data_IF_930162939868
#
_entry.id   IF_930162939868
#
_cell.length_a   1.000
_cell.length_b   1.000
_cell.length_c   1.000
_cell.angle_alpha   90.00
_cell.angle_beta   90.00
_cell.angle_gamma   90.00
#
_symmetry.space_group_name_H-M   'P 1'
#
loop_
_entity.id
_entity.type
_entity.pdbx_description
1 polymer ?
#
# COMPACT_ATOMS: atom_id res chain seq x y z
N UNK A 1 -19.47 -16.59 -12.73
CA UNK A 1 -18.51 -15.78 -12.37
C UNK A 1 -17.69 -16.41 -11.39
N UNK A 2 -16.24 -16.82 -10.95
CA UNK A 2 -16.02 -17.22 -9.99
C UNK A 2 -15.49 -16.13 -9.02
N UNK A 3 -15.39 -16.31 -7.98
CA UNK A 3 -15.51 -15.14 -6.96
C UNK A 3 -13.94 -14.13 -7.51
N UNK A 4 -13.07 -15.20 -7.22
CA UNK A 4 -11.46 -14.77 -7.48
C UNK A 4 -11.22 -13.93 -8.84
N UNK A 5 -12.48 -14.52 -10.27
CA UNK A 5 -12.57 -13.72 -11.31
C UNK A 5 -12.92 -12.39 -11.37
N UNK A 6 -13.58 -12.15 -10.19
CA UNK A 6 -14.45 -10.92 -9.96
C UNK A 6 -13.60 -10.03 -9.01
N UNK A 7 -13.00 -10.26 -7.97
CA UNK A 7 -11.43 -9.59 -8.14
C UNK A 7 -10.25 -9.10 -8.88
N UNK A 8 -10.12 -9.86 -10.01
CA UNK A 8 -8.97 -9.55 -10.54
C UNK A 8 -9.68 -8.73 -12.02
N UNK A 9 -11.10 -8.87 -11.85
CA UNK A 9 -11.40 -7.79 -13.17
C UNK A 9 -11.04 -6.36 -12.00
N UNK A 10 -12.13 -6.24 -10.87
CA UNK A 10 -11.76 -5.14 -9.83
C UNK A 10 -10.51 -4.32 -9.85
N UNK A 11 -9.66 -5.15 -9.37
CA UNK A 11 -8.02 -4.92 -9.90
C UNK A 11 -7.64 -4.14 -10.85
N UNK A 12 -8.14 -4.85 -12.35
CA UNK A 12 -7.83 -4.19 -13.94
C UNK A 12 -8.91 -3.22 -13.82
N UNK A 13 -9.67 -3.02 -13.38
CA UNK A 13 -10.52 -1.78 -13.94
C UNK A 13 -10.02 -0.50 -12.67
N UNK A 14 -9.66 -1.09 -11.41
CA UNK A 14 -8.88 0.34 -10.31
C UNK A 14 -7.55 0.79 -11.38
N UNK A 15 -7.13 -0.32 -11.93
CA UNK A 15 -5.50 -0.13 -12.47
C UNK A 15 -5.82 1.04 -13.52
N UNK A 16 -6.65 0.91 -14.46
CA UNK A 16 -6.77 1.82 -15.48
C UNK A 16 -7.64 3.01 -15.52
N UNK A 17 -8.37 3.11 -14.51
CA UNK A 17 -9.19 4.04 -14.10
C UNK A 17 -8.41 5.35 -13.36
N UNK A 18 -7.89 4.76 -12.14
CA UNK A 18 -6.01 5.48 -11.70
C UNK A 18 -5.47 5.97 -12.70
N UNK A 19 -4.74 4.86 -13.11
CA UNK A 19 -3.92 5.19 -13.90
C UNK A 19 -4.13 6.23 -15.15
N UNK A 20 -6.05 6.46 -16.02
CA UNK A 20 -5.66 7.38 -16.38
C UNK A 20 -6.39 9.27 -15.56
N UNK A 21 -6.83 8.64 -14.55
CA UNK A 21 -6.39 9.77 -13.18
C UNK A 21 -5.34 10.39 -13.03
N UNK A 22 -4.40 9.82 -12.93
CA UNK A 22 -3.04 9.95 -12.33
C UNK A 22 -2.15 10.72 -13.39
N UNK A 23 -2.66 10.09 -14.68
CA UNK A 23 -1.78 10.57 -16.19
C UNK A 23 -2.46 12.11 -16.27
N UNK A 24 -3.54 12.45 -16.04
CA UNK A 24 -4.25 13.71 -16.32
C UNK A 24 -4.04 15.08 -15.30
N UNK A 25 -3.71 14.15 -13.40
CA UNK A 25 -2.91 15.40 -12.89
C UNK A 25 -2.15 16.30 -13.03
N UNK A 26 -1.86 17.67 -12.99
CA UNK A 26 -0.67 18.03 -12.77
C UNK A 26 0.14 17.77 -11.58
N UNK A 27 1.53 17.53 -12.25
CA UNK A 27 2.30 17.12 -11.56
C UNK A 27 3.39 18.21 -11.60
N UNK A 28 3.64 18.91 -10.66
CA UNK A 28 4.85 19.79 -10.17
C UNK A 28 5.89 19.11 -9.57
N UNK A 29 6.65 18.21 -10.03
CA UNK A 29 7.76 17.69 -9.31
C UNK A 29 8.65 18.86 -8.61
N UNK A 30 9.26 18.10 -7.46
CA UNK A 30 9.94 19.51 -6.26
C UNK A 30 11.12 19.59 -7.25
N UNK A 31 11.94 20.71 -6.81
CA UNK A 31 13.23 21.25 -7.47
C UNK A 31 14.12 20.62 -7.44
N UNK A 32 14.75 20.19 -7.93
CA UNK A 32 15.98 19.00 -7.86
C UNK A 32 16.15 17.55 -7.50
N UNK A 33 14.49 17.27 -7.58
CA UNK A 33 13.82 15.56 -7.62
C UNK A 33 14.46 14.98 -8.99
N UNK A 34 15.31 13.80 -8.56
CA UNK A 34 15.53 13.10 -9.84
C UNK A 34 14.65 11.67 -10.17
N UNK A 35 13.45 11.98 -9.22
CA UNK A 35 12.50 11.06 -8.60
C UNK A 35 10.92 11.34 -9.36
N UNK A 36 10.24 10.69 -9.87
CA UNK A 36 8.87 11.20 -10.16
C UNK A 36 7.76 10.49 -9.06
N UNK A 37 7.24 10.96 -7.91
CA UNK A 37 6.51 10.19 -7.28
C UNK A 37 5.16 9.64 -8.07
N UNK A 38 4.92 10.71 -8.91
CA UNK A 38 3.51 10.05 -10.08
C UNK A 38 3.27 8.83 -11.07
N UNK A 39 5.09 9.07 -10.90
CA UNK A 39 5.59 7.68 -12.23
C UNK A 39 5.96 6.19 -11.53
N UNK A 40 6.32 6.50 -9.86
CA UNK A 40 6.05 5.34 -8.79
C UNK A 40 4.73 4.85 -8.88
N UNK A 41 3.94 5.58 -8.35
CA UNK A 41 2.59 5.05 -8.49
C UNK A 41 1.56 4.75 -9.41
N UNK A 42 2.24 5.26 -10.73
CA UNK A 42 1.83 4.41 -11.93
C UNK A 42 2.15 2.79 -12.08
N UNK A 43 3.50 2.81 -11.29
CA UNK A 43 4.62 1.93 -11.53
C UNK A 43 3.37 0.86 -10.78
N UNK A 44 2.97 1.28 -9.67
CA UNK A 44 2.01 0.36 -8.31
C UNK A 44 0.78 -0.40 -9.06
N UNK A 45 0.71 0.30 -9.99
CA UNK A 45 -0.92 0.29 -10.86
C UNK A 45 -0.65 -0.76 -11.90
N UNK A 46 0.44 -1.08 -12.31
CA UNK A 46 0.67 -1.88 -13.45
C UNK A 46 0.62 -2.98 -13.00
N UNK A 47 -0.08 -3.81 -13.37
CA UNK A 47 -0.25 -5.67 -13.44
C UNK A 47 1.30 -6.24 -13.34
N UNK A 48 2.25 -6.43 -12.56
CA UNK A 48 3.11 -7.25 -12.89
C UNK A 48 2.88 -8.40 -13.52
N UNK A 49 3.95 -9.20 -14.41
CA UNK A 49 3.63 -9.95 -15.79
C UNK A 49 3.33 -11.29 -14.94
N UNK A 50 2.56 -11.46 -13.80
CA UNK A 50 2.15 -12.74 -13.09
C UNK A 50 1.38 -13.26 -14.18
N UNK A 51 1.48 -14.47 -14.60
CA UNK A 51 0.81 -15.07 -15.61
C UNK A 51 -0.95 -14.87 -15.01
N UNK A 52 -1.70 -14.71 -15.88
CA UNK A 52 -3.15 -14.60 -15.49
C UNK A 52 -4.22 -15.09 -15.33
N UNK A 53 -3.53 -16.59 -14.84
CA UNK A 53 -3.82 -17.62 -15.30
C UNK A 53 -4.29 -18.31 -14.08
N UNK A 54 -3.78 -18.15 -12.62
CA UNK A 54 -3.16 -18.38 -11.83
C UNK A 54 -4.38 -17.45 -10.47
N UNK A 55 -5.48 -18.26 -10.04
CA UNK A 55 -6.27 -17.29 -9.13
C UNK A 55 -6.42 -17.59 -7.98
N UNK A 56 -5.07 -17.89 -7.39
CA UNK A 56 -4.65 -18.34 -6.12
C UNK A 56 -4.48 -17.05 -5.45
N UNK A 57 -4.72 -17.12 -4.09
CA UNK A 57 -4.53 -15.69 -3.40
C UNK A 57 -2.94 -15.69 -3.00
N UNK A 58 -2.12 -16.17 -3.44
CA UNK A 58 -0.70 -16.17 -3.86
C UNK A 58 -0.08 -15.57 -4.66
N UNK A 59 -0.82 -15.93 -5.93
CA UNK A 59 -0.66 -15.19 -7.41
C UNK A 59 -1.07 -13.89 -7.36
N UNK A 60 -2.13 -13.17 -6.56
CA UNK A 60 -2.67 -12.19 -6.30
C UNK A 60 -2.51 -11.46 -5.88
N UNK A 61 -1.68 -12.36 -4.44
CA UNK A 61 -1.34 -11.02 -3.51
C UNK A 61 -0.37 -10.09 -3.28
N UNK A 62 0.86 -9.91 -4.39
CA UNK A 62 1.49 -8.74 -4.52
C UNK A 62 0.98 -7.86 -5.47
N UNK A 63 0.22 -8.26 -5.91
CA UNK A 63 -0.69 -7.37 -7.09
C UNK A 63 -1.65 -6.09 -5.77
N UNK A 64 -2.26 -7.13 -4.88
CA UNK A 64 -3.18 -6.26 -3.63
C UNK A 64 -2.23 -5.27 -2.71
N UNK A 65 -1.14 -5.84 -2.65
CA UNK A 65 0.30 -5.24 -1.78
C UNK A 65 0.71 -3.83 -2.79
N UNK A 66 0.84 -3.96 -4.06
CA UNK A 66 1.25 -2.75 -4.58
C UNK A 66 -0.14 -1.70 -4.70
N UNK A 67 -1.30 -2.41 -4.53
CA UNK A 67 -2.72 -1.36 -4.96
C UNK A 67 -2.64 -0.63 -3.20
N UNK A 68 -2.91 -1.41 -2.49
CA UNK A 68 -2.50 -0.69 -0.82
C UNK A 68 -1.71 0.20 -0.86
N UNK A 69 -0.60 -0.02 -0.93
CA UNK A 69 0.41 0.71 -1.23
C UNK A 69 0.07 2.53 -2.21
N UNK A 70 -0.33 1.82 -3.21
CA UNK A 70 -0.65 3.23 -4.15
C UNK A 70 -1.60 3.72 -3.48
N UNK A 71 -3.27 3.32 -2.99
CA UNK A 71 -4.11 4.18 -2.44
C UNK A 71 -3.41 4.55 -0.72
N UNK A 72 -2.61 3.85 -0.29
CA UNK A 72 -2.12 4.63 1.01
C UNK A 72 -1.01 6.13 1.11
N UNK A 73 -0.82 5.93 -0.44
CA UNK A 73 -0.02 6.70 -0.66
C UNK A 73 -1.11 8.27 -0.88
N UNK A 74 -1.99 7.86 -2.14
CA UNK A 74 -2.77 8.68 -2.35
C UNK A 74 -3.60 9.54 -1.40
N UNK A 75 -4.03 8.29 -0.13
CA UNK A 75 -5.12 8.96 1.02
C UNK A 75 -3.75 9.57 1.73
N UNK A 76 -2.76 9.40 2.23
CA UNK A 76 -1.91 10.14 3.07
C UNK A 76 -1.96 11.57 2.61
N UNK A 77 -2.06 11.91 1.19
CA UNK A 77 -1.62 13.24 0.79
C UNK A 77 -2.62 14.36 1.40
N UNK A 78 -4.06 13.79 1.57
CA UNK A 78 -5.14 14.11 2.59
C UNK A 78 -4.54 15.34 3.14
N UNK A 79 -3.62 14.67 4.12
CA UNK A 79 -3.16 15.37 5.64
C UNK A 79 -1.84 15.86 5.41
N UNK A 80 -0.90 15.53 4.50
CA UNK A 80 -0.23 15.81 4.37
C UNK A 80 0.66 17.52 3.94
N UNK A 81 1.68 17.83 4.45
CA UNK A 81 2.64 19.07 4.46
C UNK A 81 3.52 18.96 3.46
N UNK A 82 3.91 17.42 2.95
CA UNK A 82 4.90 16.75 2.25
C UNK A 82 4.84 17.69 0.85
N UNK A 83 5.91 18.84 0.06
CA UNK A 83 5.64 18.54 -0.79
C UNK A 83 5.98 17.42 -1.99
N UNK A 84 5.91 16.79 -1.82
CA UNK A 84 6.09 14.94 -2.89
C UNK A 84 4.47 14.99 -2.82
N UNK A 85 3.58 15.20 -1.98
CA UNK A 85 2.38 14.53 -2.20
C UNK A 85 1.36 16.00 -2.23
N UNK A 86 1.27 16.79 -2.25
CA UNK A 86 0.78 18.11 -2.25
C UNK A 86 0.14 18.44 -3.60
N UNK A 87 0.73 17.70 -4.74
CA UNK A 87 0.37 17.86 -5.81
C UNK A 87 -0.99 17.02 -6.01
N UNK A 88 -1.05 15.90 -5.23
CA UNK A 88 -2.12 14.96 -5.65
C UNK A 88 -3.90 15.79 -4.98
N UNK A 89 -4.72 15.74 -6.30
CA UNK A 89 -5.92 16.78 -6.02
C UNK A 89 -6.82 15.78 -4.92
N UNK A 90 -7.52 16.89 -3.87
CA UNK A 90 -8.78 16.24 -2.97
C UNK A 90 -9.30 14.96 -3.42
N UNK A 91 -9.89 15.30 -4.68
CA UNK A 91 -10.84 14.48 -5.54
C UNK A 91 -10.66 13.05 -5.99
N UNK A 92 -8.92 12.97 -6.25
CA UNK A 92 -8.10 11.63 -6.51
C UNK A 92 -7.95 10.90 -5.03
N UNK A 93 -7.92 11.68 -3.70
CA UNK A 93 -7.82 10.86 -3.00
C UNK A 93 -9.13 10.60 -2.23
N UNK A 94 -9.85 11.31 -2.61
CA UNK A 94 -11.41 10.78 -2.37
C UNK A 94 -11.91 9.92 -2.96
N UNK A 95 -11.76 9.68 -4.15
CA UNK A 95 -11.96 8.36 -5.30
C UNK A 95 -11.28 7.41 -4.76
N UNK A 96 -9.80 7.46 -3.94
CA UNK A 96 -9.20 6.36 -3.42
C UNK A 96 -9.81 5.63 -2.36
N UNK A 97 -10.52 6.58 -1.46
CA UNK A 97 -10.72 5.66 -0.42
C UNK A 97 -11.96 5.23 -0.95
N UNK A 98 -13.14 5.32 -2.03
CA UNK A 98 -14.11 4.80 -2.29
C UNK A 98 -13.26 3.67 -3.21
N UNK A 99 -12.42 3.72 -3.54
CA UNK A 99 -11.48 2.14 -4.48
C UNK A 99 -11.20 1.59 -4.02
N UNK A 100 -10.77 1.90 -2.63
CA UNK A 100 -10.30 0.50 -1.62
C UNK A 100 -11.25 0.31 -0.89
N UNK A 101 -12.59 1.09 -0.62
CA UNK A 101 -13.73 -0.32 0.39
C UNK A 101 -14.37 -1.13 -1.33
N UNK A 102 -13.94 -0.49 -1.87
CA UNK A 102 -14.36 -1.61 -3.48
C UNK A 102 -13.52 -2.93 -3.60
N UNK A 103 -12.39 -2.32 -3.51
CA UNK A 103 -11.60 -3.58 -3.50
C UNK A 103 -11.35 -4.71 -2.39
N UNK A 104 -11.81 -3.83 -0.76
CA UNK A 104 -11.95 -4.94 0.22
C UNK A 104 -12.94 -5.18 0.25
N UNK A 105 -13.86 -5.13 0.06
CA UNK A 105 -15.30 -5.86 -0.21
C UNK A 105 -14.68 -7.05 -1.86
N UNK A 106 -14.49 -6.53 -2.37
CA UNK A 106 -14.21 -7.84 -3.61
C UNK A 106 -12.74 -8.71 -3.23
N UNK A 107 -12.20 -8.28 -2.63
CA UNK A 107 -11.46 -8.99 -2.05
C UNK A 107 -12.00 -9.85 -0.56
N UNK A 108 -12.68 -9.60 0.01
CA UNK A 108 -13.27 -10.51 1.09
C UNK A 108 -14.43 -10.73 0.17
N UNK A 109 -14.91 -11.10 -0.62
CA UNK A 109 -16.33 -11.90 -1.35
C UNK A 109 -15.33 -13.20 -2.15
N UNK A 110 -14.03 -12.25 -2.31
CA UNK A 110 -13.21 -13.89 -2.90
C UNK A 110 -12.62 -14.55 -2.07
N UNK A 111 -12.07 -14.47 -0.61
CA UNK A 111 -11.19 -15.04 -0.16
C UNK A 111 -11.64 -15.17 1.47
N UNK A 112 -12.50 -14.63 1.67
CA UNK A 112 -13.29 -15.10 2.94
C UNK A 112 -13.85 -16.73 3.14
N UNK A 113 -12.99 -16.85 4.15
CA UNK A 113 -13.43 -17.96 4.67
C UNK A 113 -14.41 -18.65 5.28
N UNK A 114 -15.33 -17.26 6.09
CA UNK A 114 -16.07 -17.85 6.89
C UNK A 114 -15.11 -17.80 7.84
N UNK A 115 -14.28 -17.45 8.00
CA UNK A 115 -13.40 -17.44 9.75
C UNK A 115 -13.27 -16.08 10.50
N UNK A 116 -14.45 -16.18 11.57
CA UNK A 116 -14.41 -14.78 12.31
C UNK A 116 -13.43 -14.59 13.29
N UNK A 117 -12.50 -15.53 12.55
CA UNK A 117 -10.60 -15.53 13.51
C UNK A 117 -10.08 -15.14 12.92
N UNK A 118 -8.84 -13.49 12.87
CA UNK A 118 -7.92 -13.44 12.25
C UNK A 118 -6.64 -13.95 13.19
N UNK A 119 -5.65 -14.90 12.86
CA UNK A 119 -4.76 -15.30 12.98
C UNK A 119 -3.36 -14.56 12.95
N UNK A 120 -2.72 -13.84 14.18
CA UNK A 120 -2.01 -12.69 14.12
C UNK A 120 -0.27 -13.18 14.95
N UNK A 121 0.20 -13.78 14.39
CA UNK A 121 1.51 -14.15 14.55
C UNK A 121 1.18 -16.27 15.44
N UNK A 122 1.53 -16.14 16.43
CA UNK A 122 1.62 -17.53 17.59
C UNK A 122 0.22 -16.90 18.26
N UNK A 123 -0.01 -15.75 19.01
CA UNK A 123 -0.99 -15.58 19.41
C UNK A 123 -2.64 -15.50 18.50
N UNK A 124 -3.17 -16.66 19.21
CA UNK A 124 -4.32 -16.78 18.84
C UNK A 124 -5.72 -15.45 19.22
N UNK A 125 -5.01 -14.19 18.48
CA UNK A 125 -6.30 -13.07 19.15
C UNK A 125 -7.57 -13.44 18.43
N UNK A 126 -8.43 -13.67 19.24
CA UNK A 126 -9.84 -13.32 18.88
C UNK A 126 -10.47 -12.02 18.49
N UNK A 127 -10.13 -11.49 17.61
CA UNK A 127 -10.81 -10.47 17.26
C UNK A 127 -12.00 -10.66 16.65
N UNK A 128 -13.06 -10.23 17.29
CA UNK A 128 -14.32 -10.89 16.75
C UNK A 128 -15.06 -10.13 15.26
N UNK A 129 -14.05 -9.94 14.23
CA UNK A 129 -14.24 -9.48 12.88
C UNK A 129 -15.81 -9.12 12.41
N UNK A 130 -16.65 -9.25 12.98
CA UNK A 130 -18.06 -9.08 12.86
C UNK A 130 -18.34 -7.31 12.87
N UNK A 131 -17.06 -6.99 13.44
CA UNK A 131 -17.15 -5.06 13.77
C UNK A 131 -16.44 -4.40 12.99
N UNK A 132 -15.25 -5.14 12.68
CA UNK A 132 -13.84 -4.32 11.84
C UNK A 132 -14.79 -4.27 10.15
N UNK A 133 -14.55 -3.32 9.80
CA UNK A 133 -14.81 -2.94 8.03
C UNK A 133 -14.01 -3.72 7.48
N UNK A 134 -14.56 -3.97 5.93
CA UNK A 134 -13.47 -4.54 4.81
C UNK A 134 -12.01 -4.01 5.16
N UNK A 135 -12.00 -3.26 4.90
CA UNK A 135 -11.10 -2.43 4.87
C UNK A 135 -9.77 -2.57 5.81
N UNK A 136 -10.47 -2.47 6.99
CA UNK A 136 -9.17 -2.82 7.91
C UNK A 136 -9.28 -4.07 8.13
N UNK A 137 -10.10 -5.06 8.03
CA UNK A 137 -9.88 -6.66 7.77
C UNK A 137 -8.39 -6.78 6.79
N UNK A 138 -8.80 -6.25 5.42
CA UNK A 138 -7.60 -6.27 4.25
C UNK A 138 -5.74 -6.10 4.78
N UNK A 139 -6.09 -4.96 5.95
CA UNK A 139 -4.70 -4.27 6.00
C UNK A 139 -4.34 -4.90 6.97
N UNK A 140 -4.81 -5.69 8.12
CA UNK A 140 -4.50 -6.37 9.07
C UNK A 140 -3.77 -7.64 8.16
N UNK A 141 -4.81 -7.97 7.42
CA UNK A 141 -4.54 -9.32 7.13
C UNK A 141 -3.03 -9.08 5.93
N UNK A 142 -2.54 -7.96 5.78
CA UNK A 142 -1.40 -7.95 4.50
C UNK A 142 -0.24 -6.71 5.76
N UNK A 143 -0.66 -6.76 7.22
CA UNK A 143 0.26 -6.04 8.03
C UNK A 143 1.83 -6.49 7.86
N UNK A 144 1.56 -7.96 7.66
CA UNK A 144 2.89 -8.58 8.01
C UNK A 144 3.64 -8.76 6.98
N UNK A 145 3.30 -8.37 5.95
CA UNK A 145 3.80 -8.06 4.48
C UNK A 145 4.59 -6.22 3.87
N UNK A 146 3.43 -5.76 4.56
CA UNK A 146 3.27 -4.32 4.25
C UNK A 146 4.48 -3.27 5.03
N UNK A 147 4.37 -4.39 6.64
CA UNK A 147 5.56 -3.34 7.96
C UNK A 147 7.15 -3.76 7.34
N UNK A 148 7.23 -4.71 7.04
CA UNK A 148 8.83 -5.02 6.70
C UNK A 148 9.24 -3.99 5.17
N UNK A 149 8.37 -4.88 4.50
CA UNK A 149 8.71 -4.04 3.02
C UNK A 149 8.64 -2.09 3.04
N UNK A 150 8.02 -1.60 4.36
CA UNK A 150 7.80 -0.11 4.22
C UNK A 150 9.28 0.24 5.03
N UNK A 151 9.32 -0.50 6.34
CA UNK A 151 10.59 -0.71 6.84
C UNK A 151 11.73 -0.53 6.34
N UNK A 152 11.75 -1.85 5.56
CA UNK A 152 13.01 -1.56 4.93
C UNK A 152 13.27 -0.44 3.81
N UNK A 153 12.29 -0.10 3.01
CA UNK A 153 12.43 1.10 2.14
C UNK A 153 12.80 2.51 2.98
N UNK A 154 12.36 2.39 3.78
CA UNK A 154 13.00 3.50 4.64
C UNK A 154 14.13 3.72 5.00
N UNK A 155 14.74 2.01 5.86
CA UNK A 155 15.91 2.34 5.95
C UNK A 155 16.88 2.36 5.05
N UNK A 156 17.02 1.87 3.71
CA UNK A 156 17.16 1.96 2.82
C UNK A 156 18.24 3.71 2.41
N UNK A 157 16.78 4.64 2.76
CA UNK A 157 17.07 6.00 2.63
C UNK A 157 18.10 6.33 3.28
N UNK A 158 18.21 5.58 4.32
CA UNK A 158 18.92 6.32 5.53
C UNK A 158 20.57 5.93 6.12
N UNK A 159 21.00 5.56 4.72
CA UNK A 159 22.45 5.43 4.95
C UNK A 159 22.92 6.17 4.47
N UNK A 160 23.45 7.56 5.41
CA UNK A 160 24.52 7.94 5.45
C UNK A 160 25.96 7.35 5.16
N UNK A 161 26.04 7.72 3.77
CA UNK A 161 27.72 7.44 3.28
C UNK A 161 28.71 7.74 4.15
N UNK A 162 29.06 7.37 5.20
CA UNK A 162 30.02 7.98 5.72
C UNK A 162 30.99 6.68 5.95
N UNK A 163 31.47 6.10 5.11
CA UNK A 163 33.02 5.75 5.11
C UNK A 163 33.13 5.15 3.59
N UNK A 164 34.55 5.90 3.13
CA UNK A 164 35.26 5.41 2.09
C UNK A 164 34.37 4.83 0.74
N UNK A 165 34.57 5.67 -0.39
CA UNK A 165 34.79 4.96 -1.66
C UNK A 165 34.68 3.45 -2.72
N UNK A 166 32.98 3.60 -3.27
CA UNK A 166 33.24 3.32 -4.33
C UNK A 166 32.08 3.64 -5.33
N UNK A 167 32.65 4.21 -6.06
CA UNK A 167 31.37 5.03 -7.34
C UNK A 167 30.60 4.42 -8.06
N UNK A 168 29.74 4.27 -7.63
CA UNK A 168 28.08 3.74 -8.33
C UNK A 168 27.03 2.82 -7.45
N UNK A 169 26.83 3.42 -6.17
CA UNK A 169 25.79 3.25 -5.58
C UNK A 169 24.67 4.83 -5.51
N UNK A 170 24.48 4.72 -6.35
CA UNK A 170 22.96 5.89 -6.57
C UNK A 170 21.80 4.87 -5.32
N UNK A 171 22.03 5.89 -3.91
CA UNK A 171 21.60 5.63 -2.86
C UNK A 171 19.81 5.84 -3.08
N UNK A 172 18.61 5.26 -2.58
CA UNK A 172 17.66 5.22 -3.16
C UNK A 172 17.09 6.93 -2.70
N UNK A 173 16.46 7.34 -3.75
CA UNK A 173 16.54 8.70 -3.03
C UNK A 173 15.82 9.29 -2.29
N UNK A 174 15.77 9.99 -1.13
CA UNK A 174 15.01 10.29 -0.08
C UNK A 174 13.54 10.61 -0.24
N UNK A 175 13.21 11.00 -1.90
CA UNK A 175 11.34 11.02 -2.13
C UNK A 175 10.86 9.74 -1.58
N UNK A 176 11.81 8.55 -2.26
CA UNK A 176 11.19 7.35 -2.47
C UNK A 176 10.68 6.48 -0.56
N UNK A 177 11.94 7.51 0.60
CA UNK A 177 11.20 7.15 1.73
C UNK A 177 10.13 8.08 2.52
N UNK A 178 10.29 8.92 2.03
CA UNK A 178 9.55 10.24 2.00
C UNK A 178 7.53 9.49 1.99
N UNK A 179 7.98 9.34 0.47
CA UNK A 179 6.43 8.64 0.18
C UNK A 179 6.23 7.33 1.11
N UNK A 180 7.17 6.51 1.33
CA UNK A 180 7.30 5.26 2.48
C UNK A 180 6.20 5.51 3.91
N UNK A 181 7.29 6.51 4.14
CA UNK A 181 6.67 6.95 5.68
C UNK A 181 5.47 7.51 5.43
N UNK A 182 5.14 8.84 4.79
CA UNK A 182 3.46 8.60 4.23
C UNK A 182 2.33 7.37 4.14
N UNK A 183 2.83 6.27 3.88
CA UNK A 183 2.15 5.14 3.59
C UNK A 183 2.27 4.25 4.58
N UNK A 184 3.63 4.55 5.45
CA UNK A 184 3.18 3.69 7.06
C UNK A 184 1.94 4.23 7.24
N UNK A 185 2.43 5.52 7.82
CA UNK A 185 1.82 6.94 8.85
C UNK A 185 0.29 6.68 8.26
N UNK A 186 -0.08 6.03 7.17
CA UNK A 186 -2.01 5.98 7.19
C UNK A 186 -2.17 5.22 6.79
N UNK A 187 -1.23 4.09 7.04
CA UNK A 187 -1.75 2.37 7.18
C UNK A 187 -1.63 2.22 8.41
N UNK A 188 -0.92 2.54 9.47
CA UNK A 188 -0.96 2.50 10.89
C UNK A 188 -2.05 3.64 11.70
N UNK A 189 -2.48 4.26 10.87
CA UNK A 189 -3.76 5.05 11.23
C UNK A 189 -5.19 4.32 10.77
N UNK A 190 -4.73 3.74 10.25
CA UNK A 190 -6.48 2.53 9.96
C UNK A 190 -6.49 1.50 11.10
N UNK A 191 -6.00 1.09 11.14
CA UNK A 191 -5.45 -0.11 12.40
C UNK A 191 -5.49 0.64 13.99
N UNK A 192 -6.41 0.34 14.38
CA UNK A 192 -6.40 0.67 16.33
C UNK A 192 -5.52 -0.13 16.87
N UNK A 193 -4.79 1.16 17.98
CA UNK A 193 -4.14 0.86 18.64
C UNK A 193 -4.28 -0.55 19.48
N UNK A 194 -5.07 -0.71 19.69
CA UNK A 194 -4.67 -2.52 20.04
C UNK A 194 -3.70 -3.79 18.96
N UNK A 195 -4.43 -3.17 17.74
CA UNK A 195 -4.40 -4.03 16.62
C UNK A 195 -2.27 -4.05 16.39
N UNK A 196 -2.07 -2.63 16.50
CA UNK A 196 -0.69 -2.06 16.11
C UNK A 196 -0.13 -2.34 17.35
N UNK A 197 -0.18 -2.49 18.57
CA UNK A 197 0.92 -2.66 19.40
C UNK A 197 1.12 -4.38 19.21
N UNK A 198 0.32 -5.01 18.64
CA UNK A 198 1.06 -6.43 18.24
C UNK A 198 1.64 -6.60 17.11
N UNK A 199 1.38 -6.01 15.98
CA UNK A 199 2.12 -5.66 15.18
C UNK A 199 3.81 -5.11 15.15
N UNK A 200 3.52 -4.07 16.38
CA UNK A 200 4.75 -3.46 16.07
C UNK A 200 6.12 -3.88 17.24
N UNK A 201 5.37 -4.46 18.68
CA UNK A 201 6.13 -5.38 19.32
C UNK A 201 7.29 -6.54 18.76
N UNK A 202 7.13 -6.89 18.09
CA UNK A 202 7.94 -8.07 17.46
C UNK A 202 9.04 -7.29 16.23
N UNK A 203 8.61 -5.98 16.20
CA UNK A 203 9.56 -5.11 15.03
C UNK A 203 10.61 -4.02 15.90
N UNK A 204 10.11 -4.22 17.27
CA UNK A 204 11.10 -3.05 18.30
C UNK A 204 12.35 -3.52 18.89
N UNK A 205 12.09 -4.77 19.02
CA UNK A 205 13.33 -5.72 19.29
C UNK A 205 14.24 -5.83 18.54
#
# INVERSE_FOLDING_TARGET
MSKSSALLHCLKQLSETFADQLSKSQYAPPSGANFSVKSLLLSLLQPSKTNPSDQSLEAVRPLITDFILCFAALLSSSDSTSEHLSWIPRSLSSAASSAFTELSNAYRDSFDTGKELIKIGEVELEVDVKFVSSEKRLLIEFMPLLLPLLKDKIKESSIDTADDISAASAGVPAAYAIVAAHQLRWIVTQVEALIFFLFLFPFLG
#
